data_IF_912486046931
#
_entry.id   IF_912486046931
#
_cell.length_a   1.000
_cell.length_b   1.000
_cell.length_c   1.000
_cell.angle_alpha   90.00
_cell.angle_beta   90.00
_cell.angle_gamma   90.00
#
_symmetry.space_group_name_H-M   'P 1'
#
loop_
_entity.id
_entity.type
_entity.pdbx_description
1 polymer ?
#
# COMPACT_ATOMS: atom_id res chain seq x y z
N UNK A 1 -42.62 18.00 16.63
CA UNK A 1 -41.91 17.13 17.56
C UNK A 1 -40.56 17.09 16.70
N UNK A 2 -39.67 17.92 17.08
CA UNK A 2 -38.14 17.65 16.81
C UNK A 2 -37.43 17.18 17.54
N UNK A 3 -37.08 15.99 16.81
CA UNK A 3 -35.97 15.12 17.31
C UNK A 3 -34.54 16.07 18.28
N UNK A 4 -34.68 15.82 19.27
CA UNK A 4 -33.43 16.59 19.86
C UNK A 4 -32.09 15.68 19.63
N UNK A 5 -31.72 15.43 18.73
CA UNK A 5 -30.21 14.69 18.57
C UNK A 5 -29.47 15.50 19.53
N UNK A 6 -29.44 14.92 20.95
CA UNK A 6 -27.82 15.42 21.56
C UNK A 6 -26.59 14.92 21.06
N UNK A 7 -26.16 15.85 19.77
CA UNK A 7 -24.93 15.53 19.32
C UNK A 7 -24.08 15.35 20.22
N UNK A 8 -23.78 14.65 20.52
CA UNK A 8 -22.25 14.66 21.26
C UNK A 8 -21.33 15.47 20.86
N UNK A 9 -21.09 16.23 21.83
CA UNK A 9 -20.03 17.16 21.07
C UNK A 9 -18.48 16.72 21.02
N UNK A 10 -17.93 16.86 19.71
CA UNK A 10 -16.44 16.44 19.58
C UNK A 10 -15.20 16.84 20.36
N UNK A 11 -15.78 17.69 21.33
CA UNK A 11 -15.14 17.53 22.93
C UNK A 11 -15.37 16.76 23.73
N UNK A 12 -16.30 15.83 23.48
CA UNK A 12 -16.35 14.85 24.66
C UNK A 12 -16.29 13.65 24.48
N UNK A 13 -16.02 13.17 22.80
CA UNK A 13 -14.59 12.37 22.49
C UNK A 13 -13.34 12.99 21.69
N UNK A 14 -13.22 13.53 22.37
CA UNK A 14 -11.49 14.63 21.90
C UNK A 14 -11.02 14.22 20.73
N UNK A 15 -11.75 14.35 19.77
CA UNK A 15 -11.75 14.00 18.43
C UNK A 15 -11.66 15.31 17.27
N UNK A 16 -10.25 15.31 17.11
CA UNK A 16 -9.73 15.85 15.66
C UNK A 16 -10.49 16.11 14.20
N UNK A 17 -10.52 16.97 13.79
CA UNK A 17 -11.11 17.27 12.17
C UNK A 17 -9.60 16.61 11.38
N UNK A 18 -10.18 16.15 10.19
CA UNK A 18 -8.66 15.80 9.49
C UNK A 18 -8.35 17.10 8.72
N UNK A 19 -9.03 18.40 8.71
CA UNK A 19 -8.45 19.56 8.15
C UNK A 19 -7.21 19.98 9.30
N UNK A 20 -7.50 19.88 10.43
CA UNK A 20 -6.57 19.92 11.67
C UNK A 20 -5.30 19.39 11.86
N UNK A 21 -5.98 18.05 12.09
CA UNK A 21 -4.54 17.06 11.51
C UNK A 21 -3.64 17.48 10.43
N UNK A 22 -4.21 17.60 9.51
CA UNK A 22 -2.91 17.83 8.40
C UNK A 22 -2.87 18.80 8.55
N UNK A 23 -2.97 20.27 8.80
CA UNK A 23 -2.87 21.42 9.27
C UNK A 23 -1.34 21.46 9.97
N UNK A 24 -1.81 20.81 11.33
CA UNK A 24 -0.71 20.41 12.41
C UNK A 24 0.53 19.80 12.00
N UNK A 25 0.62 18.67 11.40
CA UNK A 25 1.41 17.93 11.13
C UNK A 25 1.96 18.06 9.63
N UNK A 26 1.19 18.83 8.87
CA UNK A 26 1.62 19.22 7.05
C UNK A 26 3.10 19.48 6.90
N UNK A 27 3.76 20.43 7.53
CA UNK A 27 4.82 21.41 7.59
C UNK A 27 5.62 20.13 7.84
N UNK A 28 6.00 19.57 9.05
CA UNK A 28 6.77 18.96 9.88
C UNK A 28 7.11 17.24 9.12
N UNK A 29 5.84 16.53 8.98
CA UNK A 29 5.75 15.71 8.13
C UNK A 29 6.80 15.82 6.42
N UNK A 30 6.39 16.59 5.58
CA UNK A 30 6.40 16.97 4.44
C UNK A 30 8.06 17.64 4.51
N UNK A 31 8.53 18.29 5.47
CA UNK A 31 10.25 18.69 5.36
C UNK A 31 10.60 17.24 5.77
N UNK A 32 10.55 16.46 6.88
CA UNK A 32 11.17 15.07 6.98
C UNK A 32 11.37 14.48 5.97
N UNK A 33 10.36 14.62 5.31
CA UNK A 33 9.98 13.22 3.79
C UNK A 33 11.62 14.17 3.00
N UNK A 34 11.41 15.28 3.03
CA UNK A 34 12.10 16.40 2.02
C UNK A 34 13.63 15.94 2.38
N UNK A 35 14.13 16.02 3.44
CA UNK A 35 15.59 15.70 3.87
C UNK A 35 15.63 14.29 3.79
N UNK A 36 14.92 13.30 3.79
CA UNK A 36 15.60 11.97 3.81
C UNK A 36 15.36 11.54 1.86
N UNK A 37 14.33 11.92 1.62
CA UNK A 37 14.67 11.76 -0.07
C UNK A 37 16.18 12.81 -0.77
N UNK A 38 15.99 13.73 0.07
CA UNK A 38 17.56 14.36 -0.34
C UNK A 38 18.96 13.40 -0.20
N UNK A 39 19.09 13.52 1.06
CA UNK A 39 19.86 12.43 2.16
C UNK A 39 20.02 11.43 1.12
N UNK A 40 18.64 10.41 0.93
CA UNK A 40 19.06 9.22 0.11
C UNK A 40 20.02 9.24 -1.32
N UNK A 41 19.07 10.23 -1.78
CA UNK A 41 19.71 10.67 -3.23
C UNK A 41 21.32 11.31 -2.92
N UNK A 42 21.63 11.90 -2.41
CA UNK A 42 22.68 12.22 -1.62
C UNK A 42 23.65 10.86 -1.59
N UNK A 43 23.28 10.06 -0.82
CA UNK A 43 23.68 9.14 0.00
C UNK A 43 23.52 7.76 -1.15
N UNK A 44 22.80 7.34 -1.82
CA UNK A 44 22.86 6.43 -3.17
C UNK A 44 24.13 6.67 -4.14
N UNK A 45 24.62 8.18 -4.05
CA UNK A 45 26.35 7.77 -3.61
C UNK A 45 26.88 7.77 -5.58
N UNK A 46 27.73 8.37 -4.85
CA UNK A 46 28.88 9.15 -6.27
C UNK A 46 29.10 8.33 -7.63
N UNK A 47 28.79 6.89 -6.96
CA UNK A 47 29.58 5.70 -8.53
C UNK A 47 28.06 5.72 -9.24
N UNK A 48 26.68 5.00 -8.49
CA UNK A 48 25.36 5.38 -9.14
C UNK A 48 25.11 6.50 -10.18
N UNK A 49 25.33 7.92 -9.50
CA UNK A 49 25.11 8.99 -10.24
C UNK A 49 26.10 9.68 -11.13
N UNK A 50 27.52 8.81 -10.83
CA UNK A 50 28.38 8.96 -12.01
C UNK A 50 28.07 7.97 -13.13
N UNK A 51 27.90 7.28 -12.78
CA UNK A 51 27.42 5.85 -14.50
C UNK A 51 26.09 6.49 -14.77
N UNK A 52 25.34 6.85 -14.11
CA UNK A 52 23.87 7.49 -14.70
C UNK A 52 24.11 8.99 -15.43
N UNK A 53 25.34 9.77 -15.03
CA UNK A 53 26.04 11.08 -16.03
C UNK A 53 26.75 10.51 -17.05
N UNK A 54 27.45 9.18 -16.94
CA UNK A 54 28.14 8.58 -18.15
C UNK A 54 27.01 8.60 -19.28
N UNK A 55 26.01 7.61 -18.76
CA UNK A 55 25.14 7.06 -19.50
C UNK A 55 24.29 7.86 -19.96
N UNK A 56 23.96 9.21 -19.67
CA UNK A 56 23.18 10.41 -19.82
C UNK A 56 23.90 10.92 -21.24
N UNK A 57 25.25 11.56 -20.69
CA UNK A 57 25.84 12.06 -22.02
C UNK A 57 26.04 10.92 -22.97
N UNK A 58 26.93 9.78 -22.91
CA UNK A 58 26.69 8.85 -24.05
C UNK A 58 25.22 8.52 -24.47
N UNK A 59 24.06 8.61 -23.85
CA UNK A 59 23.02 8.77 -24.61
C UNK A 59 22.88 10.01 -25.57
N UNK A 60 22.90 10.87 -24.83
CA UNK A 60 22.64 12.03 -25.73
C UNK A 60 23.54 12.13 -26.74
N UNK A 61 24.93 11.77 -26.75
CA UNK A 61 25.98 11.74 -27.78
C UNK A 61 25.86 11.02 -28.58
N UNK A 62 25.22 9.44 -28.26
CA UNK A 62 24.73 8.20 -29.10
C UNK A 62 23.41 8.87 -30.13
N UNK A 63 22.54 9.73 -29.53
CA UNK A 63 21.54 10.14 -30.51
C UNK A 63 21.77 11.35 -31.08
N UNK A 64 22.63 12.48 -30.99
CA UNK A 64 22.85 13.32 -31.86
C UNK A 64 23.67 12.51 -32.93
N UNK A 65 24.44 11.81 -32.68
CA UNK A 65 25.09 10.50 -34.03
C UNK A 65 24.23 10.07 -34.33
N UNK A 66 23.46 9.33 -33.88
CA UNK A 66 22.18 8.29 -34.71
C UNK A 66 21.30 9.62 -35.57
N UNK A 67 21.27 10.83 -35.28
CA UNK A 67 20.43 11.62 -36.19
C UNK A 67 21.44 12.41 -37.12
N UNK A 68 22.89 12.72 -36.82
CA UNK A 68 23.57 12.79 -37.98
C UNK A 68 23.68 11.31 -38.88
N UNK A 69 23.73 10.15 -38.31
CA UNK A 69 23.86 9.27 -39.51
C UNK A 69 22.71 8.81 -39.98
N UNK A 70 21.35 9.49 -39.54
CA UNK A 70 20.35 9.50 -40.67
C UNK A 70 20.13 10.17 -41.39
N UNK A 71 20.81 11.63 -41.41
CA UNK A 71 20.60 12.80 -41.99
C UNK A 71 21.47 12.26 -43.42
N UNK A 72 23.12 11.86 -43.16
CA UNK A 72 23.97 11.03 -44.05
C UNK A 72 22.92 10.10 -44.70
N UNK A 73 22.76 8.72 -43.98
CA UNK A 73 21.54 8.01 -44.87
C UNK A 73 20.55 8.50 -45.94
N UNK A 74 20.05 9.51 -45.37
CA UNK A 74 19.11 9.97 -46.47
C UNK A 74 19.54 10.69 -47.82
N UNK A 75 20.59 11.24 -47.35
CA UNK A 75 21.51 12.13 -48.42
C UNK A 75 22.41 10.86 -49.42
N UNK A 76 22.47 9.70 -48.74
CA UNK A 76 23.40 8.50 -49.38
C UNK A 76 22.14 7.95 -50.27
N UNK A 77 20.45 7.66 -50.02
CA UNK A 77 20.08 7.57 -50.43
C UNK A 77 19.37 8.32 -51.50
N UNK A 78 19.50 9.88 -52.05
CA UNK A 78 19.08 10.58 -52.71
C UNK A 78 20.10 10.55 -53.64
N UNK A 79 21.28 10.64 -53.51
CA UNK A 79 22.58 10.57 -54.19
C UNK A 79 22.17 9.35 -55.61
N UNK A 80 21.82 7.64 -54.59
CA UNK A 80 21.21 6.98 -55.34
C UNK A 80 20.14 7.36 -56.43
N UNK A 81 19.20 7.78 -55.95
CA UNK A 81 17.55 7.91 -56.22
C UNK A 81 17.90 8.95 -57.53
N UNK A 82 18.58 10.16 -57.37
CA UNK A 82 18.80 11.06 -58.07
C UNK A 82 19.87 11.18 -59.18
N UNK A 83 20.99 10.35 -59.31
CA UNK A 83 21.92 9.54 -59.96
C UNK A 83 22.68 10.75 -61.13
N UNK A 84 22.68 12.20 -60.24
CA UNK A 84 23.86 13.41 -60.63
C UNK A 84 24.07 14.37 -59.76
N UNK A 85 25.28 14.77 -60.16
CA UNK A 85 26.24 15.47 -59.28
C UNK A 85 26.43 15.76 -57.78
N UNK A 86 26.67 15.02 -57.24
CA UNK A 86 27.25 14.98 -56.14
C UNK A 86 28.45 13.67 -55.86
N UNK A 87 29.87 14.00 -56.24
CA UNK A 87 30.50 12.39 -56.53
C UNK A 87 31.03 12.18 -55.47
N UNK A 88 30.77 12.42 -54.10
CA UNK A 88 31.79 12.01 -52.52
C UNK A 88 31.38 10.57 -52.33
N UNK A 89 30.26 9.59 -52.66
CA UNK A 89 29.81 8.83 -51.54
C UNK A 89 29.59 7.52 -52.15
N UNK A 90 29.06 7.34 -53.62
CA UNK A 90 28.89 5.90 -54.81
C UNK A 90 29.79 4.54 -53.84
N UNK A 91 31.34 4.76 -53.89
CA UNK A 91 31.84 3.60 -53.42
C UNK A 91 32.41 3.58 -51.49
N UNK A 92 31.63 4.28 -50.86
CA UNK A 92 31.67 3.88 -49.26
C UNK A 92 30.05 3.74 -49.47
N UNK A 93 28.79 3.74 -49.79
CA UNK A 93 27.55 3.62 -49.52
C UNK A 93 27.43 2.16 -48.51
N UNK A 94 27.93 1.54 -49.08
CA UNK A 94 28.30 -0.13 -48.24
C UNK A 94 28.49 0.11 -46.77
N UNK A 95 29.37 1.11 -46.99
CA UNK A 95 30.48 1.08 -45.18
C UNK A 95 29.58 2.31 -44.33
N UNK A 96 28.73 3.52 -44.94
CA UNK A 96 27.88 4.19 -44.50
C UNK A 96 26.69 3.60 -43.76
N UNK A 97 25.94 2.40 -44.60
CA UNK A 97 25.31 1.54 -44.34
C UNK A 97 25.22 1.06 -42.89
N UNK A 98 26.39 -0.14 -43.07
CA UNK A 98 27.43 -0.60 -41.74
C UNK A 98 27.35 0.33 -40.65
N UNK A 99 27.77 1.51 -40.68
CA UNK A 99 28.13 2.66 -39.14
C UNK A 99 26.74 3.21 -39.15
N UNK A 100 25.90 3.16 -40.16
CA UNK A 100 24.40 3.40 -39.96
C UNK A 100 23.58 2.25 -38.57
N UNK A 101 23.62 1.30 -38.99
CA UNK A 101 23.34 -0.12 -38.42
C UNK A 101 24.04 0.22 -37.04
N UNK A 102 25.36 0.18 -37.22
CA UNK A 102 26.32 0.01 -35.91
C UNK A 102 25.57 1.11 -34.68
N UNK A 103 25.94 2.79 -35.59
CA UNK A 103 24.84 3.57 -34.61
C UNK A 103 23.82 3.10 -33.89
N UNK A 104 23.26 2.89 -34.91
CA UNK A 104 21.83 2.78 -34.66
C UNK A 104 21.45 1.26 -33.35
N UNK A 105 22.01 0.75 -33.74
CA UNK A 105 21.65 -0.41 -32.71
C UNK A 105 22.39 0.13 -31.24
N UNK A 106 23.70 0.65 -31.40
CA UNK A 106 24.99 1.61 -30.45
C UNK A 106 23.73 2.25 -29.31
N UNK A 107 22.60 2.98 -30.36
CA UNK A 107 22.34 4.45 -29.38
C UNK A 107 20.72 3.63 -28.60
N UNK A 108 20.22 2.37 -29.51
CA UNK A 108 19.28 1.41 -28.76
C UNK A 108 19.19 1.07 -27.25
N UNK A 109 20.81 0.53 -27.71
CA UNK A 109 21.71 -0.31 -26.40
C UNK A 109 21.18 0.76 -25.44
N UNK A 110 22.73 1.98 -25.39
CA UNK A 110 22.47 3.18 -24.56
C UNK A 110 21.31 3.46 -24.33
N UNK A 111 20.25 3.79 -24.99
CA UNK A 111 18.18 4.35 -24.24
C UNK A 111 18.51 3.20 -23.75
N UNK A 112 18.06 1.82 -23.26
CA UNK A 112 17.87 0.67 -22.90
C UNK A 112 19.04 0.82 -21.56
N UNK A 113 19.79 1.07 -21.58
CA UNK A 113 20.43 0.83 -20.57
C UNK A 113 20.40 1.83 -19.27
N UNK A 114 20.42 2.83 -20.18
CA UNK A 114 20.05 4.46 -19.12
C UNK A 114 18.45 4.25 -18.80
N UNK A 115 17.51 3.69 -18.87
CA UNK A 115 16.17 3.47 -18.68
C UNK A 115 16.16 2.55 -17.79
N UNK A 116 16.93 1.33 -17.65
CA UNK A 116 17.12 0.62 -16.36
C UNK A 116 17.94 1.08 -15.23
N UNK A 117 19.24 2.08 -15.53
CA UNK A 117 19.71 2.28 -14.40
C UNK A 117 18.86 3.37 -13.92
N UNK A 118 18.00 4.15 -14.63
CA UNK A 118 17.32 5.25 -13.69
C UNK A 118 16.07 4.48 -13.07
N UNK A 119 15.25 3.49 -13.76
CA UNK A 119 14.37 3.04 -13.25
C UNK A 119 14.84 2.11 -12.04
N UNK A 120 15.92 1.58 -11.97
CA UNK A 120 16.72 1.17 -10.56
C UNK A 120 17.00 2.03 -9.58
N UNK A 121 17.11 3.19 -9.57
CA UNK A 121 17.56 4.57 -8.92
C UNK A 121 16.20 4.75 -8.13
N UNK A 122 15.16 4.71 -9.05
CA UNK A 122 13.98 4.80 -8.48
C UNK A 122 13.28 4.03 -8.08
N UNK A 123 13.54 2.66 -8.29
CA UNK A 123 13.05 1.50 -7.18
C UNK A 123 13.90 1.16 -5.81
N UNK A 124 14.82 1.90 -5.42
CA UNK A 124 15.97 1.88 -4.80
C UNK A 124 15.96 3.16 -3.72
N UNK A 125 15.93 4.13 -3.94
CA UNK A 125 15.02 5.37 -3.79
C UNK A 125 13.73 5.58 -2.85
N UNK A 126 12.76 4.94 -3.55
CA UNK A 126 11.32 5.10 -2.75
C UNK A 126 11.17 3.38 -2.61
N UNK A 127 11.91 2.28 -2.58
CA UNK A 127 11.66 1.17 -2.14
C UNK A 127 12.90 0.94 -0.33
N UNK A 128 13.55 2.05 -0.69
CA UNK A 128 14.27 1.77 0.68
C UNK A 128 14.32 3.46 1.65
N UNK A 129 13.05 3.64 1.62
CA UNK A 129 12.85 4.79 1.95
C UNK A 129 12.21 4.38 3.24
N UNK A 130 12.93 5.08 4.48
CA UNK A 130 12.96 4.50 5.92
C UNK A 130 11.46 5.73 6.13
N UNK A 131 10.49 5.11 6.51
CA UNK A 131 9.17 5.55 7.09
C UNK A 131 9.15 6.02 8.88
N UNK A 132 10.33 5.10 9.46
CA UNK A 132 10.55 4.47 10.70
C UNK A 132 10.42 6.01 11.58
N UNK A 133 11.54 7.08 11.56
CA UNK A 133 11.23 8.30 12.28
C UNK A 133 10.10 8.60 12.38
N UNK A 134 9.61 9.68 11.28
CA UNK A 134 8.19 9.77 10.69
C UNK A 134 6.79 9.22 11.57
N UNK A 135 6.82 7.89 11.43
CA UNK A 135 5.53 6.94 12.13
C UNK A 135 5.87 7.42 13.78
N UNK A 136 7.11 7.24 14.20
CA UNK A 136 7.77 7.30 15.43
C UNK A 136 6.83 8.60 16.25
N UNK A 137 7.50 10.11 15.18
CA UNK A 137 6.31 11.04 15.56
C UNK A 137 4.87 11.27 15.50
N UNK A 138 4.69 10.20 13.99
CA UNK A 138 2.97 10.45 14.12
C UNK A 138 1.98 9.76 15.18
N UNK A 139 3.01 8.59 15.91
CA UNK A 139 2.22 7.88 16.52
C UNK A 139 2.49 8.45 18.01
N UNK A 140 3.61 9.27 18.22
CA UNK A 140 3.76 9.82 19.50
C UNK A 140 2.75 11.40 19.36
N UNK A 141 2.00 11.64 18.68
CA UNK A 141 1.16 12.40 18.64
C UNK A 141 -0.42 12.15 19.24
N UNK A 142 -0.39 10.34 18.78
CA UNK A 142 -1.40 9.80 19.55
C UNK A 142 -1.34 9.63 20.62
N UNK A 143 0.03 9.54 21.29
CA UNK A 143 0.31 9.57 22.75
C UNK A 143 0.41 7.96 22.73
N UNK A 144 1.05 7.11 21.28
CA UNK A 144 1.62 5.65 21.72
C UNK A 144 3.58 6.30 21.15
N UNK A 145 4.34 5.36 22.25
CA UNK A 145 5.39 5.04 22.29
C UNK A 145 5.39 4.17 20.98
N UNK A 146 6.22 4.67 20.32
CA UNK A 146 6.89 3.33 19.01
C UNK A 146 7.82 3.21 19.37
N UNK A 147 7.53 1.29 20.06
CA UNK A 147 9.14 0.74 19.79
C UNK A 147 8.90 -0.27 18.66
N UNK A 148 10.25 -0.01 18.21
CA UNK A 148 10.82 -0.56 16.92
C UNK A 148 11.45 -1.83 17.45
N UNK A 149 10.42 -3.26 17.83
CA UNK A 149 11.24 -4.37 17.68
C UNK A 149 10.76 -4.97 16.41
N UNK A 150 11.82 -5.11 15.54
CA UNK A 150 12.01 -5.80 14.59
C UNK A 150 11.25 -7.13 15.00
N UNK A 151 10.06 -7.29 15.26
CA UNK A 151 9.48 -9.32 15.55
C UNK A 151 10.25 -9.39 14.12
N UNK A 152 10.57 -10.66 14.92
CA UNK A 152 11.23 -11.97 14.11
C UNK A 152 9.93 -12.61 13.25
N UNK A 153 10.15 -12.20 11.88
CA UNK A 153 8.97 -12.69 10.83
C UNK A 153 8.28 -14.36 11.12
N UNK A 154 9.22 -14.85 11.95
CA UNK A 154 8.20 -16.47 12.24
C UNK A 154 7.62 -15.93 13.65
N UNK A 155 7.61 -15.01 13.81
CA UNK A 155 6.60 -14.68 15.50
C UNK A 155 5.35 -14.15 15.21
N UNK A 156 5.39 -13.67 13.80
CA UNK A 156 4.40 -12.41 13.90
C UNK A 156 3.03 -12.77 13.59
N UNK A 157 2.90 -14.37 14.41
CA UNK A 157 1.78 -15.48 13.53
C UNK A 157 0.93 -16.30 14.39
N UNK A 158 0.17 -15.53 14.79
CA UNK A 158 -1.40 -16.49 15.61
C UNK A 158 -2.75 -15.64 14.92
N UNK A 159 -2.71 -14.19 15.07
CA UNK A 159 -3.47 -13.21 14.89
C UNK A 159 -3.78 -13.26 12.69
N UNK A 160 -2.76 -13.53 12.18
CA UNK A 160 -3.33 -13.74 10.35
C UNK A 160 -3.15 -15.22 9.92
N UNK A 161 -2.30 -15.99 11.20
CA UNK A 161 -2.00 -17.56 10.31
C UNK A 161 -3.65 -18.19 10.38
N UNK A 162 -5.05 -18.11 11.02
CA UNK A 162 -6.04 -18.84 10.87
C UNK A 162 -6.55 -17.58 9.84
N UNK A 163 -6.26 -17.46 8.54
CA UNK A 163 -7.63 -17.48 7.42
C UNK A 163 -8.17 -18.19 7.29
N UNK A 164 -8.29 -19.72 7.93
CA UNK A 164 -9.22 -20.67 7.88
C UNK A 164 -10.97 -19.77 9.04
N UNK A 165 -10.82 -18.90 9.70
CA UNK A 165 -11.28 -18.20 10.33
C UNK A 165 -12.68 -17.40 9.48
N UNK A 166 -12.34 -16.97 8.26
CA UNK A 166 -12.77 -16.10 7.18
C UNK A 166 -13.48 -17.26 6.30
N UNK A 167 -14.72 -16.99 6.74
CA UNK A 167 -15.85 -17.84 5.98
C UNK A 167 -15.92 -18.10 4.20
N UNK A 168 -15.41 -16.36 3.95
CA UNK A 168 -15.35 -15.82 2.78
C UNK A 168 -14.24 -16.65 1.83
N UNK A 169 -12.98 -17.20 2.67
CA UNK A 169 -11.35 -17.61 2.09
C UNK A 169 -11.75 -18.55 2.38
N UNK A 170 -11.72 -19.46 0.97
CA UNK A 170 -11.88 -20.94 1.32
C UNK A 170 -10.32 -21.63 1.65
N UNK A 171 -10.27 -22.83 2.21
CA UNK A 171 -9.18 -23.59 3.11
C UNK A 171 -8.09 -23.43 2.24
N UNK A 172 -7.83 -22.85 0.99
CA UNK A 172 -6.68 -22.75 0.09
C UNK A 172 -6.18 -22.21 -0.06
N UNK A 173 -5.99 -21.01 0.34
CA UNK A 173 -5.44 -19.09 0.52
C UNK A 173 -4.46 -19.24 1.74
N UNK A 174 -3.41 -18.37 1.02
CA UNK A 174 -2.64 -18.39 2.01
C UNK A 174 -1.96 -16.81 2.61
N UNK A 175 -1.91 -16.00 3.69
CA UNK A 175 -1.02 -15.12 3.34
C UNK A 175 0.30 -15.09 3.55
N UNK A 176 0.20 -13.88 2.52
CA UNK A 176 1.98 -13.94 1.81
C UNK A 176 2.50 -12.71 3.02
N UNK A 177 3.82 -13.17 2.66
CA UNK A 177 4.90 -12.03 3.30
C UNK A 177 4.67 -10.57 2.98
N UNK A 178 4.29 -10.28 1.80
CA UNK A 178 4.56 -8.87 0.89
C UNK A 178 4.74 -7.68 1.10
N UNK A 179 3.78 -7.49 2.75
CA UNK A 179 3.74 -6.43 2.93
C UNK A 179 4.60 -6.27 4.69
N UNK A 180 4.77 -5.08 5.06
CA UNK A 180 5.61 -5.12 6.19
C UNK A 180 4.78 -5.03 7.35
N UNK A 181 4.71 -5.86 8.52
CA UNK A 181 4.20 -6.04 9.65
C UNK A 181 4.46 -4.41 10.43
N UNK A 182 3.68 -3.66 10.84
CA UNK A 182 3.96 -2.06 11.68
C UNK A 182 3.33 -2.55 13.11
N UNK A 183 4.26 -2.44 13.89
CA UNK A 183 3.94 -2.71 15.72
C UNK A 183 4.33 -1.51 16.55
N UNK A 184 3.66 -1.45 17.43
CA UNK A 184 3.41 -0.14 18.74
C UNK A 184 2.92 -1.34 19.83
N UNK A 185 4.04 -0.65 20.74
CA UNK A 185 4.26 -1.29 22.04
C UNK A 185 3.90 0.18 22.70
N UNK A 186 3.49 0.15 23.62
CA UNK A 186 3.38 0.46 24.99
C UNK A 186 3.40 -0.28 26.48
N UNK A 187 3.22 0.14 27.59
CA UNK A 187 3.45 -0.37 28.81
C UNK A 187 1.85 -1.18 28.51
N UNK A 188 0.73 -0.96 28.19
CA UNK A 188 -1.00 -1.12 28.42
C UNK A 188 -1.33 -1.40 27.37
N UNK A 189 -0.79 -1.06 25.71
CA UNK A 189 -0.83 -1.18 24.74
C UNK A 189 -0.40 -1.50 23.75
N UNK A 190 -0.67 -2.98 23.20
CA UNK A 190 0.08 -3.10 21.90
C UNK A 190 -0.77 -3.26 20.61
N UNK A 191 -0.18 -2.35 19.74
CA UNK A 191 -1.17 -2.19 18.34
C UNK A 191 -0.32 -2.87 17.04
N UNK A 192 -0.57 -3.83 16.64
CA UNK A 192 -0.05 -4.28 15.00
C UNK A 192 -1.32 -3.70 13.90
N UNK A 193 -0.70 -3.43 12.43
CA UNK A 193 -1.33 -3.15 11.67
C UNK A 193 -0.67 -3.85 10.31
N UNK A 194 -1.25 -4.22 9.19
CA UNK A 194 -0.50 -5.02 8.04
C UNK A 194 -1.31 -4.60 7.09
N UNK A 195 -1.11 -4.33 6.10
CA UNK A 195 -1.47 -4.80 4.69
C UNK A 195 -1.64 -6.21 4.82
N UNK A 196 -2.77 -6.88 3.94
CA UNK A 196 -3.25 -8.14 3.64
C UNK A 196 -3.21 -8.54 2.08
N UNK A 197 -2.62 -9.85 2.07
CA UNK A 197 -2.62 -10.39 0.44
C UNK A 197 -2.64 -11.65 0.83
N UNK A 198 -3.97 -12.53 0.38
CA UNK A 198 -3.86 -14.02 -0.18
C UNK A 198 -3.53 -14.39 -1.45
N UNK A 199 -3.01 -15.33 -1.49
CA UNK A 199 -2.85 -15.90 -2.59
C UNK A 199 -3.59 -17.68 -2.43
N UNK A 200 -3.65 -18.11 -3.51
CA UNK A 200 -4.49 -19.12 -3.50
C UNK A 200 -3.26 -20.72 -3.83
N UNK A 201 -3.16 -21.44 -2.95
CA UNK A 201 -2.41 -22.76 -3.20
C UNK A 201 -1.60 -22.73 -4.23
N UNK A 202 -2.26 -22.73 -5.28
CA UNK A 202 -1.88 -23.01 -7.18
C UNK A 202 -0.69 -22.17 -7.25
N UNK A 203 -0.75 -20.62 -6.72
CA UNK A 203 -0.06 -19.47 -6.88
C UNK A 203 0.99 -19.76 -6.60
N UNK A 204 1.16 -19.89 -5.21
CA UNK A 204 2.41 -20.33 -4.28
C UNK A 204 3.31 -21.21 -4.87
N UNK A 205 2.72 -22.55 -5.21
CA UNK A 205 3.29 -23.66 -5.92
C UNK A 205 3.93 -23.46 -7.40
N UNK A 206 3.06 -22.66 -8.05
CA UNK A 206 3.67 -21.95 -9.52
C UNK A 206 5.00 -21.10 -9.02
N UNK A 207 4.72 -19.94 -8.38
CA UNK A 207 5.83 -18.72 -8.17
C UNK A 207 7.37 -19.25 -7.02
N UNK A 208 7.07 -20.21 -6.26
CA UNK A 208 8.30 -21.31 -5.98
C UNK A 208 8.93 -21.96 -6.37
N UNK A 209 7.97 -22.24 -7.65
CA UNK A 209 9.37 -23.18 -9.01
C UNK A 209 10.64 -22.19 -9.61
N UNK A 210 11.64 -22.81 -9.88
CA UNK A 210 12.73 -22.14 -10.33
C UNK A 210 12.90 -21.70 -11.55
N UNK A 211 13.35 -20.79 -12.32
CA UNK A 211 13.41 -20.08 -13.20
C UNK A 211 13.19 -21.03 -14.68
N UNK A 212 13.90 -21.81 -14.93
CA UNK A 212 13.80 -22.58 -16.01
C UNK A 212 12.29 -23.89 -16.13
N UNK A 213 11.98 -23.79 -14.61
CA UNK A 213 10.90 -25.05 -14.32
C UNK A 213 9.67 -24.07 -14.20
N UNK A 214 9.35 -23.11 -14.22
CA UNK A 214 8.39 -22.13 -14.72
C UNK A 214 8.42 -22.10 -16.11
N UNK A 215 9.30 -21.96 -16.82
CA UNK A 215 8.87 -22.09 -18.25
C UNK A 215 8.78 -23.21 -18.29
N UNK A 216 9.14 -24.40 -18.30
CA UNK A 216 8.96 -25.79 -18.48
C UNK A 216 7.39 -26.21 -18.60
N UNK A 217 6.90 -25.44 -17.34
CA UNK A 217 5.49 -25.24 -16.98
C UNK A 217 4.33 -24.60 -17.62
N UNK A 218 4.84 -23.34 -17.89
CA UNK A 218 4.16 -22.66 -18.87
C UNK A 218 3.90 -23.08 -20.49
N UNK A 219 5.37 -23.30 -20.98
CA UNK A 219 5.54 -24.21 -22.21
C UNK A 219 4.29 -25.54 -22.13
N UNK A 220 4.56 -26.09 -21.18
CA UNK A 220 3.68 -27.60 -21.10
C UNK A 220 2.21 -27.25 -21.23
N UNK A 221 1.84 -26.04 -20.50
CA UNK A 221 0.37 -25.87 -20.73
C UNK A 221 0.09 -25.26 -21.95
N UNK A 222 0.89 -24.39 -22.21
CA UNK A 222 0.58 -23.65 -23.94
C UNK A 222 0.68 -24.84 -24.94
N UNK A 223 1.40 -25.55 -25.04
CA UNK A 223 1.47 -26.76 -25.86
C UNK A 223 0.19 -27.47 -25.57
N UNK A 224 -0.39 -27.86 -24.19
CA UNK A 224 -1.25 -29.16 -24.12
C UNK A 224 -2.79 -28.98 -24.61
N UNK A 225 -3.33 -27.35 -24.96
CA UNK A 225 -4.43 -27.52 -25.39
C UNK A 225 -4.25 -25.53 -25.95
N UNK A 226 -4.79 -25.42 -27.43
CA UNK A 226 -4.71 -24.20 -27.84
C UNK A 226 -5.73 -22.72 -26.77
N UNK A 227 -5.15 -22.30 -25.51
CA UNK A 227 -5.48 -22.05 -24.73
C UNK A 227 -4.59 -20.81 -24.25
N UNK A 228 -5.78 -19.42 -24.31
CA UNK A 228 -5.25 -18.23 -24.89
C UNK A 228 -4.18 -17.54 -23.26
N UNK A 229 -3.64 -17.19 -23.40
CA UNK A 229 -2.86 -16.63 -22.40
C UNK A 229 -3.70 -15.86 -21.33
N UNK A 230 -5.03 -15.48 -21.74
CA UNK A 230 -6.25 -15.38 -20.42
C UNK A 230 -6.32 -16.30 -20.02
N UNK A 231 -6.86 -17.43 -20.67
CA UNK A 231 -7.23 -18.69 -19.86
C UNK A 231 -5.95 -19.09 -18.86
N UNK A 232 -4.74 -19.06 -19.15
CA UNK A 232 -3.43 -19.37 -18.02
C UNK A 232 -3.85 -18.21 -16.84
N UNK A 233 -3.98 -17.24 -17.12
CA UNK A 233 -4.36 -16.43 -15.84
C UNK A 233 -5.55 -16.75 -15.14
N UNK A 234 -6.43 -17.27 -15.61
CA UNK A 234 -7.53 -17.90 -14.84
C UNK A 234 -7.16 -19.36 -13.92
N UNK A 235 -6.53 -19.68 -14.75
CA UNK A 235 -6.03 -21.07 -14.16
C UNK A 235 -4.98 -21.23 -13.14
N UNK A 236 -3.81 -20.03 -13.27
CA UNK A 236 -2.65 -20.34 -11.75
C UNK A 236 -3.15 -19.18 -11.31
N UNK A 237 -3.43 -17.65 -11.39
CA UNK A 237 -4.11 -16.22 -11.10
C UNK A 237 -5.48 -16.56 -11.11
N UNK A 238 -6.18 -17.43 -10.37
CA UNK A 238 -7.40 -17.08 -9.84
C UNK A 238 -7.70 -16.62 -8.57
N UNK A 239 -6.49 -15.25 -8.11
CA UNK A 239 -6.32 -14.35 -7.48
C UNK A 239 -7.70 -14.11 -7.11
N UNK A 240 -8.74 -14.47 -5.91
CA UNK A 240 -9.62 -13.65 -5.12
C UNK A 240 -8.35 -12.55 -4.72
N UNK A 241 -8.14 -11.32 -4.98
CA UNK A 241 -7.19 -10.43 -4.86
C UNK A 241 -7.82 -9.37 -3.60
N UNK A 242 -8.28 -10.21 -2.83
CA UNK A 242 -9.22 -9.64 -1.82
C UNK A 242 -8.08 -9.14 -0.84
N UNK A 243 -7.70 -7.15 -0.92
CA UNK A 243 -6.75 -6.39 -0.86
C UNK A 243 -7.46 -6.09 0.72
N UNK A 244 -6.66 -6.04 1.75
CA UNK A 244 -7.54 -5.91 3.07
C UNK A 244 -6.26 -5.29 3.93
N UNK A 245 -7.08 -4.57 5.07
CA UNK A 245 -6.08 -4.21 6.29
C UNK A 245 -6.42 -4.50 7.17
N UNK A 246 -5.73 -4.75 8.03
CA UNK A 246 -5.75 -5.77 9.29
C UNK A 246 -5.31 -5.18 10.39
N UNK A 247 -5.80 -4.13 11.81
CA UNK A 247 -5.23 -3.87 12.98
C UNK A 247 -5.62 -4.62 14.10
N UNK A 248 -4.90 -5.22 14.75
CA UNK A 248 -5.04 -5.46 16.14
C UNK A 248 -4.85 -4.77 17.09
N UNK A 249 -5.44 -4.86 18.63
CA UNK A 249 -5.00 -4.24 19.84
C UNK A 249 -4.82 -5.16 20.87
N UNK A 250 -4.55 -4.96 21.81
CA UNK A 250 -4.29 -5.45 23.41
C UNK A 250 -4.45 -4.83 23.66
N UNK A 251 -5.38 -4.97 25.18
CA UNK A 251 -5.96 -3.94 25.96
C UNK A 251 -5.74 -4.49 27.23
N UNK A 252 -5.33 -4.10 28.33
CA UNK A 252 -5.13 -5.36 29.34
C UNK A 252 -5.98 -4.18 30.32
N UNK A 253 -6.89 -3.48 30.02
CA UNK A 253 -7.80 -2.65 31.16
C UNK A 253 -9.16 -3.69 30.56
N UNK A 254 -9.39 -4.10 29.21
CA UNK A 254 -11.09 -4.69 28.33
C UNK A 254 -11.22 -5.71 29.27
N UNK A 255 -12.51 -6.20 29.68
CA UNK A 255 -12.72 -7.13 30.61
C UNK A 255 -12.36 -8.52 29.47
N UNK A 256 -11.85 -9.58 29.65
CA UNK A 256 -11.39 -10.90 29.49
C UNK A 256 -12.36 -11.66 28.79
N UNK A 257 -13.80 -11.25 29.85
CA UNK A 257 -14.70 -12.35 29.29
C UNK A 257 -15.60 -11.80 28.23
N UNK A 258 -15.23 -10.43 27.90
CA UNK A 258 -16.02 -9.83 27.04
C UNK A 258 -15.82 -10.10 25.52
N UNK A 259 -16.65 -11.07 24.75
CA UNK A 259 -16.59 -11.60 23.54
C UNK A 259 -17.79 -11.18 22.57
N UNK A 260 -17.58 -10.26 21.57
CA UNK A 260 -18.37 -9.96 20.54
C UNK A 260 -17.78 -9.42 19.08
N UNK A 261 -18.82 -9.50 17.96
CA UNK A 261 -18.32 -9.10 16.98
C UNK A 261 -19.25 -7.69 16.46
N UNK A 262 -18.87 -6.64 15.46
CA UNK A 262 -19.05 -5.77 15.37
C UNK A 262 -19.36 -5.31 13.55
N UNK A 263 -19.84 -5.19 13.06
CA UNK A 263 -19.99 -4.31 11.56
C UNK A 263 -20.39 -5.88 10.69
N UNK A 264 -19.88 -6.94 11.14
CA UNK A 264 -19.73 -8.37 10.02
C UNK A 264 -21.00 -8.41 9.55
N UNK A 265 -21.80 -7.60 8.47
CA UNK A 265 -22.88 -8.42 7.56
C UNK A 265 -23.15 -9.37 7.20
N UNK A 266 -21.82 -10.13 7.12
CA UNK A 266 -21.71 -11.07 5.92
C UNK A 266 -21.10 -12.65 6.83
N UNK A 267 -21.26 -12.16 8.14
CA UNK A 267 -21.04 -13.54 9.02
C UNK A 267 -19.26 -13.99 7.98
N UNK A 268 -18.80 -13.41 7.79
CA UNK A 268 -17.52 -13.82 7.57
C UNK A 268 -16.14 -13.80 8.86
N UNK A 269 -16.65 -13.60 9.80
CA UNK A 269 -15.32 -13.30 11.13
C UNK A 269 -16.06 -13.55 12.31
N UNK A 270 -17.77 -14.05 12.32
CA UNK A 270 -18.49 -13.99 12.98
C UNK A 270 -18.67 -15.32 13.51
N UNK A 271 -18.24 -15.97 14.50
CA UNK A 271 -18.05 -17.61 14.93
C UNK A 271 -19.93 -18.05 15.06
N UNK A 272 -19.99 -19.78 14.46
CA UNK A 272 -21.24 -19.68 14.12
C UNK A 272 -22.23 -19.90 15.35
N UNK A 273 -21.77 -20.01 16.72
CA UNK A 273 -22.63 -20.26 18.11
C UNK A 273 -22.67 -18.50 18.98
N UNK A 274 -22.31 -17.37 18.03
CA UNK A 274 -23.21 -15.99 18.70
C UNK A 274 -24.16 -16.20 17.81
N UNK A 275 -25.09 -15.50 18.94
CA UNK A 275 -26.30 -15.03 18.52
C UNK A 275 -26.42 -12.96 17.83
N UNK A 276 -27.40 -12.65 17.29
CA UNK A 276 -27.66 -11.30 17.38
C UNK A 276 -28.09 -10.60 18.31
N UNK A 277 -27.55 -9.65 19.14
CA UNK A 277 -27.91 -8.88 19.88
C UNK A 277 -28.97 -7.49 19.24
N UNK A 278 -30.29 -7.92 20.07
CA UNK A 278 -31.00 -6.78 19.60
C UNK A 278 -30.92 -5.25 20.06
N UNK A 279 -31.18 -3.97 19.32
CA UNK A 279 -30.88 -2.87 19.21
C UNK A 279 -31.86 -2.05 18.72
N UNK A 280 -31.86 -0.78 19.53
CA UNK A 280 -32.65 0.48 19.14
C UNK A 280 -32.15 0.83 17.60
N UNK A 281 -33.56 0.97 17.10
CA UNK A 281 -33.36 0.96 15.45
C UNK A 281 -32.11 2.45 14.75
N UNK A 282 -31.37 3.43 15.47
CA UNK A 282 -30.80 3.92 15.25
C UNK A 282 -29.19 3.08 15.19
N UNK A 283 -29.09 1.90 15.73
CA UNK A 283 -27.83 1.19 16.06
C UNK A 283 -27.90 0.21 15.85
N UNK A 284 -28.96 -0.36 14.94
CA UNK A 284 -29.17 -1.97 14.46
C UNK A 284 -27.82 -2.19 13.34
N UNK A 285 -27.27 -1.16 12.51
CA UNK A 285 -26.22 -0.85 11.14
C UNK A 285 -25.12 -1.20 12.10
N UNK A 286 -25.02 -1.42 13.43
CA UNK A 286 -23.82 -2.07 14.23
C UNK A 286 -23.54 -3.46 14.22
N UNK A 287 -24.93 -4.26 14.02
CA UNK A 287 -24.66 -5.75 13.90
C UNK A 287 -24.31 -6.63 14.94
N UNK A 288 -24.16 -6.29 15.95
CA UNK A 288 -23.45 -7.08 17.29
C UNK A 288 -24.08 -8.37 17.40
N UNK A 289 -22.93 -9.48 17.49
CA UNK A 289 -23.24 -10.88 17.43
C UNK A 289 -22.20 -10.88 18.73
N UNK A 290 -22.67 -12.06 20.16
CA UNK A 290 -21.82 -12.12 21.26
C UNK A 290 -22.63 -13.74 21.43
N UNK A 291 -21.81 -14.56 21.73
CA UNK A 291 -22.57 -15.42 23.11
C UNK A 291 -22.50 -14.62 24.40
N UNK A 292 -23.86 -14.97 24.80
CA UNK A 292 -24.78 -14.34 26.07
C UNK A 292 -24.01 -14.23 27.25
N UNK A 293 -23.64 -12.68 27.40
CA UNK A 293 -22.36 -12.32 28.18
C UNK A 293 -22.98 -10.95 28.83
N UNK A 294 -22.85 -11.35 30.34
CA UNK A 294 -23.39 -9.84 31.19
C UNK A 294 -22.76 -8.39 30.79
N UNK A 295 -21.00 -8.77 30.88
CA UNK A 295 -20.14 -7.66 30.12
C UNK A 295 -20.48 -6.93 28.96
N UNK A 296 -21.15 -7.08 27.87
CA UNK A 296 -21.81 -6.87 26.80
C UNK A 296 -23.15 -6.30 27.12
N UNK A 297 -23.75 -6.82 27.79
CA UNK A 297 -25.00 -6.10 28.40
C UNK A 297 -24.44 -4.95 29.37
N UNK A 298 -23.54 -4.58 29.69
CA UNK A 298 -23.21 -3.45 30.76
C UNK A 298 -22.90 -2.59 29.39
N UNK A 299 -21.94 -2.91 28.61
CA UNK A 299 -21.35 -1.83 27.69
C UNK A 299 -22.42 -1.42 26.76
N UNK A 300 -23.32 -2.40 26.42
CA UNK A 300 -24.18 -1.73 25.23
C UNK A 300 -25.41 -0.56 25.78
N UNK A 301 -25.52 -1.00 27.44
CA UNK A 301 -26.56 -0.06 27.98
C UNK A 301 -25.92 1.10 28.31
N UNK A 302 -24.60 1.48 28.28
CA UNK A 302 -24.07 2.95 28.30
C UNK A 302 -23.85 3.47 26.66
N UNK A 303 -25.20 4.39 26.56
CA UNK A 303 -25.09 5.35 25.17
C UNK A 303 -24.17 5.89 24.88
N UNK A 304 -23.33 6.35 25.72
CA UNK A 304 -22.23 6.72 25.01
C UNK A 304 -21.33 5.99 24.31
N UNK A 305 -21.27 4.81 24.69
CA UNK A 305 -20.42 3.85 23.76
C UNK A 305 -20.82 3.56 22.31
N UNK A 306 -22.29 3.44 22.48
CA UNK A 306 -22.99 3.27 20.95
C UNK A 306 -22.76 3.99 20.28
N UNK A 307 -23.10 5.31 20.69
CA UNK A 307 -23.02 6.85 19.91
C UNK A 307 -21.66 7.18 19.82
N UNK A 308 -20.74 7.20 20.39
CA UNK A 308 -19.30 7.30 19.76
C UNK A 308 -19.14 6.45 18.32
N UNK A 309 -19.43 4.88 18.59
CA UNK A 309 -18.90 4.03 17.70
C UNK A 309 -19.49 4.65 16.49
N UNK A 310 -20.78 4.74 16.64
CA UNK A 310 -21.79 5.46 15.44
C UNK A 310 -20.90 6.44 14.43
N UNK A 311 -20.64 7.60 15.62
CA UNK A 311 -20.28 8.40 14.79
C UNK A 311 -18.80 7.97 14.12
N UNK A 312 -18.07 7.38 14.95
CA UNK A 312 -16.65 6.99 14.03
C UNK A 312 -16.83 6.11 12.65
N UNK A 313 -17.95 5.47 13.04
CA UNK A 313 -17.57 4.32 11.79
C UNK A 313 -18.37 5.54 10.69
N UNK A 314 -19.29 6.09 10.90
CA UNK A 314 -19.78 7.16 9.79
C UNK A 314 -18.56 7.79 9.44
N UNK A 315 -18.00 8.44 9.66
CA UNK A 315 -16.46 9.13 9.35
C UNK A 315 -15.25 7.89 8.64
N UNK A 316 -15.65 6.98 9.12
CA UNK A 316 -14.60 5.97 8.70
C UNK A 316 -15.22 5.34 7.27
N UNK A 317 -16.94 5.19 7.04
CA UNK A 317 -17.32 4.91 6.00
C UNK A 317 -17.28 5.53 5.13
N UNK A 318 -17.07 7.46 5.25
CA UNK A 318 -17.12 8.57 3.97
C UNK A 318 -15.85 8.28 4.40
N UNK A 319 -14.48 7.90 4.78
CA UNK A 319 -13.14 8.11 4.31
C UNK A 319 -13.02 7.83 2.99
N UNK A 320 -11.96 8.53 2.73
CA UNK A 320 -11.49 8.58 1.39
C UNK A 320 -10.14 8.57 1.61
N UNK A 321 -9.13 6.96 0.45
CA UNK A 321 -7.91 7.32 0.13
C UNK A 321 -7.40 7.84 -0.44
N UNK A 322 -6.24 8.58 -1.09
CA UNK A 322 -5.08 8.82 -1.57
C UNK A 322 -4.12 7.62 -2.29
N UNK A 323 -4.35 7.63 -3.30
CA UNK A 323 -3.35 6.30 -3.91
C UNK A 323 -2.46 7.22 -5.08
N UNK A 324 -1.20 6.47 -5.22
CA UNK A 324 -0.06 6.99 -6.46
C UNK A 324 -0.51 6.44 -7.20
N UNK A 325 -0.67 5.34 -7.68
CA UNK A 325 -1.23 4.18 -9.20
C UNK A 325 -1.87 4.52 -9.57
N UNK A 326 -3.44 4.65 -8.96
CA UNK A 326 -4.08 5.11 -9.71
C UNK A 326 -4.62 6.74 -9.88
N UNK A 327 -4.33 7.44 -11.00
CA UNK A 327 -4.94 9.09 -11.24
C UNK A 327 -6.01 9.21 -9.65
N UNK A 328 -6.19 9.65 -8.58
CA UNK A 328 -7.24 10.08 -7.95
C UNK A 328 -8.95 9.41 -8.18
N UNK A 329 -8.69 7.67 -8.38
CA UNK A 329 -9.57 7.60 -7.99
C UNK A 329 -10.15 6.97 -6.28
N UNK A 330 -11.12 7.31 -5.88
CA UNK A 330 -11.36 7.76 -4.53
C UNK A 330 -11.58 6.37 -4.11
N UNK A 331 -11.28 5.70 -3.39
CA UNK A 331 -11.47 4.39 -3.25
C UNK A 331 -12.13 4.63 -1.46
N UNK A 332 -12.91 3.99 -1.11
CA UNK A 332 -13.59 3.51 0.39
C UNK A 332 -13.57 2.23 0.83
N UNK A 333 -13.64 2.26 1.84
CA UNK A 333 -13.18 0.76 2.71
C UNK A 333 -14.89 0.20 2.50
N UNK A 334 -14.95 -1.36 2.59
CA UNK A 334 -15.88 -1.90 2.18
C UNK A 334 -15.52 -3.10 3.82
N UNK A 335 -16.57 -3.76 3.97
CA UNK A 335 -16.83 -4.89 4.90
C UNK A 335 -15.74 -4.59 6.22
N UNK A 336 -16.17 -3.43 6.51
CA UNK A 336 -15.20 -2.97 7.93
C UNK A 336 -16.09 -4.51 8.86
N UNK A 337 -15.26 -4.67 10.17
CA UNK A 337 -15.45 -5.97 10.98
C UNK A 337 -14.38 -5.82 11.75
N UNK A 338 -14.97 -5.75 13.10
CA UNK A 338 -14.40 -5.77 14.39
C UNK A 338 -14.84 -7.25 15.60
N UNK A 339 -13.67 -7.44 15.66
CA UNK A 339 -13.86 -8.49 17.33
C UNK A 339 -13.20 -8.71 17.80
N UNK A 340 -14.03 -8.33 19.39
CA UNK A 340 -13.39 -8.45 20.67
C UNK A 340 -13.79 -9.58 21.10
N UNK A 341 -12.48 -10.22 21.61
CA UNK A 341 -11.91 -11.55 22.33
C UNK A 341 -10.48 -11.48 23.03
N UNK A 342 -10.84 -11.89 24.70
CA UNK A 342 -9.72 -12.82 25.60
C UNK A 342 -8.32 -10.83 25.50
N UNK A 343 -9.20 -10.33 25.97
CA UNK A 343 -8.78 -8.57 25.89
C UNK A 343 -7.73 -7.86 24.58
N UNK A 344 -8.01 -8.37 23.53
CA UNK A 344 -7.84 -8.13 22.13
C UNK A 344 -9.08 -7.70 21.45
N UNK A 345 -8.78 -6.82 20.70
CA UNK A 345 -9.32 -6.12 19.88
C UNK A 345 -9.23 -6.24 17.70
N UNK A 346 -9.25 -7.04 17.28
CA UNK A 346 -9.26 -6.80 15.85
C UNK A 346 -9.91 -5.95 14.96
N UNK A 347 -9.15 -5.60 14.23
CA UNK A 347 -10.24 -4.96 13.01
C UNK A 347 -9.68 -5.09 11.50
N UNK A 348 -10.62 -5.66 10.75
CA UNK A 348 -10.24 -5.47 9.17
C UNK A 348 -11.42 -5.11 8.45
N UNK A 349 -11.01 -4.52 7.25
CA UNK A 349 -11.70 -4.16 6.08
C UNK A 349 -11.20 -4.47 4.88
N UNK A 350 -12.02 -4.59 3.93
CA UNK A 350 -11.50 -4.44 2.48
C UNK A 350 -11.15 -2.94 1.61
N UNK A 351 -10.00 -2.83 1.23
CA UNK A 351 -9.72 -1.69 0.62
C UNK A 351 -8.66 -1.89 -0.90
N UNK A 352 -8.81 -1.71 -1.89
CA UNK A 352 -8.48 -1.61 -2.84
C UNK A 352 -7.32 -0.57 -3.27
N UNK A 353 -6.67 0.01 -1.93
CA UNK A 353 -5.78 1.20 -1.50
C UNK A 353 -5.11 0.16 -1.16
N UNK A 354 -3.54 0.51 -0.91
CA UNK A 354 -2.90 -0.02 0.17
C UNK A 354 -2.52 0.97 1.19
N UNK A 355 -2.66 0.60 2.92
CA UNK A 355 -2.76 1.70 3.44
C UNK A 355 -1.00 1.60 4.17
N UNK A 356 -0.52 2.75 4.02
CA UNK A 356 0.85 2.73 4.92
C UNK A 356 1.76 1.93 3.85
N UNK A 357 1.64 2.03 2.27
CA UNK A 357 2.62 1.80 1.10
C UNK A 357 2.74 2.42 0.89
N UNK A 358 4.47 3.07 0.21
CA UNK A 358 4.68 4.24 -0.35
C UNK A 358 5.89 3.71 -0.88
N UNK A 359 5.49 2.31 -1.60
CA UNK A 359 6.74 1.82 -2.79
C UNK A 359 5.33 2.51 -4.23
N UNK A 360 6.61 3.78 -4.65
CA UNK A 360 6.22 4.08 -5.62
C UNK A 360 7.16 3.86 -6.55
N UNK A 361 7.12 3.92 -8.38
CA UNK A 361 8.05 3.86 -9.54
C UNK A 361 7.71 5.19 -9.79
N UNK A 362 8.46 6.49 -9.86
CA UNK A 362 7.85 7.76 -10.13
C UNK A 362 8.67 7.85 -11.27
N UNK A 363 8.08 8.48 -12.30
CA UNK A 363 8.06 8.83 -13.65
C UNK A 363 9.52 10.25 -13.93
N UNK A 364 9.62 10.84 -12.83
CA UNK A 364 10.70 11.85 -12.85
C UNK A 364 11.47 11.63 -11.21
N UNK A 365 12.37 12.76 -10.99
CA UNK A 365 12.82 12.49 -9.66
C UNK A 365 13.25 14.05 -9.16
N UNK A 366 11.69 14.47 -8.54
CA UNK A 366 11.68 15.91 -8.14
C UNK A 366 11.12 15.96 -6.27
N UNK A 367 12.31 15.95 -6.14
CA UNK A 367 12.06 16.12 -4.79
C UNK A 367 11.21 16.62 -3.51
N UNK A 368 10.93 17.80 -4.24
CA UNK A 368 10.09 18.97 -3.57
C UNK A 368 8.49 18.36 -4.22
N UNK A 369 8.49 17.88 -5.42
CA UNK A 369 7.02 17.12 -5.46
C UNK A 369 6.21 16.04 -4.80
N UNK A 370 7.44 14.87 -4.71
CA UNK A 370 7.46 13.64 -4.07
C UNK A 370 7.33 13.80 -2.66
N UNK A 371 7.82 15.24 -1.85
CA UNK A 371 7.50 15.15 -0.67
C UNK A 371 5.81 16.28 -0.48
N UNK A 372 5.62 16.40 -1.03
CA UNK A 372 4.48 16.99 -1.39
C UNK A 372 3.15 15.69 -1.36
N UNK A 373 3.52 15.21 -2.07
CA UNK A 373 2.64 14.09 -2.50
C UNK A 373 2.92 12.93 -1.31
N UNK A 374 3.73 12.37 -0.74
CA UNK A 374 3.98 11.85 0.03
C UNK A 374 3.61 12.48 1.21
N UNK A 375 3.88 13.13 1.72
CA UNK A 375 3.09 13.86 2.89
C UNK A 375 1.57 13.82 3.00
N UNK A 376 1.06 13.96 2.02
CA UNK A 376 -0.76 14.29 1.62
C UNK A 376 -0.72 12.44 1.91
N UNK A 377 -0.34 11.53 1.38
CA UNK A 377 -0.80 10.30 1.09
C UNK A 377 -0.28 10.22 2.53
N UNK A 378 0.85 10.15 3.45
CA UNK A 378 1.24 9.54 4.80
C UNK A 378 -0.20 10.25 6.05
N UNK A 379 -0.36 11.85 5.78
CA UNK A 379 -1.54 12.28 6.85
C UNK A 379 -2.74 11.53 6.41
N UNK A 380 -2.98 11.76 5.49
CA UNK A 380 -4.46 10.97 4.87
C UNK A 380 -4.62 9.44 5.36
N UNK A 381 -3.18 8.63 5.28
CA UNK A 381 -3.36 7.22 6.23
C UNK A 381 -3.50 7.23 7.60
N UNK A 382 -2.66 7.82 8.03
CA UNK A 382 -2.60 7.86 9.37
C UNK A 382 -3.57 8.76 9.98
N UNK A 383 -4.08 9.50 9.56
CA UNK A 383 -5.81 10.06 10.08
C UNK A 383 -6.84 9.05 10.49
N UNK A 384 -7.17 8.25 9.01
CA UNK A 384 -7.53 6.85 8.98
C UNK A 384 -7.08 5.85 10.41
N UNK A 385 -5.81 5.76 10.26
CA UNK A 385 -5.31 4.97 11.86
C UNK A 385 -5.95 5.80 12.94
N UNK A 386 -6.43 6.75 12.62
CA UNK A 386 -6.44 8.01 14.13
C UNK A 386 -7.92 7.28 14.46
N UNK A 387 -8.61 7.66 13.16
CA UNK A 387 -10.27 7.10 13.03
C UNK A 387 -10.27 5.48 14.01
N UNK A 388 -9.82 4.62 13.44
CA UNK A 388 -9.43 3.34 13.96
C UNK A 388 -9.19 3.33 15.15
N UNK A 389 -7.91 3.90 16.23
CA UNK A 389 -7.87 4.06 16.63
C UNK A 389 -9.05 4.32 17.91
N UNK A 390 -9.89 5.69 17.56
CA UNK A 390 -11.04 7.00 18.45
C UNK A 390 -12.03 5.72 18.48
N UNK A 391 -12.13 4.31 17.27
CA UNK A 391 -13.12 3.28 17.32
C UNK A 391 -13.16 2.26 18.53
N UNK A 392 -11.73 2.37 18.61
CA UNK A 392 -11.25 1.40 20.06
C UNK A 392 -11.18 2.19 21.71
N UNK A 393 -11.41 3.52 21.52
CA UNK A 393 -11.76 3.86 22.94
C UNK A 393 -13.00 3.55 23.74
N UNK A 394 -13.94 3.45 23.15
CA UNK A 394 -14.81 2.79 23.92
C UNK A 394 -14.64 1.72 24.72
N UNK A 395 -13.81 0.80 24.57
CA UNK A 395 -13.23 -0.45 24.80
C UNK A 395 -11.93 -0.24 25.86
N UNK A 396 -11.87 1.10 26.05
CA UNK A 396 -10.91 1.47 26.86
C UNK A 396 -9.40 1.77 26.57
N UNK A 397 -9.10 2.11 25.25
CA UNK A 397 -7.97 2.74 25.05
C UNK A 397 -7.95 4.24 24.85
N UNK A 398 -6.88 4.48 25.77
CA UNK A 398 -6.63 5.97 25.53
C UNK A 398 -5.47 6.65 24.77
N UNK A 399 -6.50 7.86 24.27
CA UNK A 399 -5.44 8.65 23.15
C UNK A 399 -5.54 10.25 24.05
N UNK A 400 -3.97 9.98 23.62
CA UNK A 400 -3.61 11.51 24.25
C UNK A 400 -3.17 12.64 23.00
N UNK A 401 -4.27 13.17 22.41
CA UNK A 401 -3.87 14.12 21.34
C UNK A 401 -2.67 15.20 21.77
N UNK A 402 -1.35 14.86 21.64
CA UNK A 402 -0.52 16.39 22.50
C UNK A 402 -1.23 17.12 21.70
N UNK A 403 -1.25 17.92 22.10
CA UNK A 403 -1.40 19.94 21.61
C UNK A 403 0.23 20.19 21.95
N UNK A 404 0.83 20.62 20.86
CA UNK A 404 1.87 21.73 20.67
C UNK A 404 0.99 22.76 20.64
#
# INVERSE_FOLDING_TARGET
MFLNYKIINMKELNLISKERFIEQNQKNVQEQIYHQLEHDLKAQNKKLKKRLVVNRILFWTSFVIFFVSIIFFILGIFEVAFKNKILLWKSHLAVAIVVFIFLSIFSLLTLIVTKYFLNKIRNTLFKKFSLKPLFHSLFSYFGFKYHNNEIEEKQNISFFKNINNFKEMNNSYHLTHHYKQHAIITNNTYVRMQNLHYKSENYQNFYDLKFWTKIKYILKIWFKKGVKWSSYQGEIEEEKNIQRFGLSFKLTSLNKNLEFTLFDKNNYFTPGDYTSLVLDDRYEFLKIKNKKNEALTKWVNESTNLEAVKVITQMINNYKFINFKYKFKKSTISNLSLKVSNQEIFIWFNTKEQILNFTVSPKIINTKKWSQLMSKKILNDFYFIYLICNLVVPFGLEIKNNKK
#
